data_IF_868116941774
#
_entry.id   IF_868116941774
#
_cell.length_a   1.000
_cell.length_b   1.000
_cell.length_c   1.000
_cell.angle_alpha   90.00
_cell.angle_beta   90.00
_cell.angle_gamma   90.00
#
_symmetry.space_group_name_H-M   'P 1'
#
loop_
_entity.id
_entity.type
_entity.pdbx_description
1 polymer ?
#
# COMPACT_ATOMS: atom_id res chain seq x y z
N UNK A 1 23.72 -41.96 54.65
CA UNK A 1 23.96 -41.15 54.02
C UNK A 1 24.21 -41.37 52.42
N UNK A 2 24.40 -41.87 51.60
CA UNK A 2 24.07 -42.15 50.28
C UNK A 2 22.86 -41.88 49.84
N UNK A 3 21.71 -42.64 50.15
CA UNK A 3 20.67 -42.28 49.56
C UNK A 3 20.08 -41.21 49.55
N UNK A 4 20.62 -40.41 50.39
CA UNK A 4 20.44 -38.74 50.62
C UNK A 4 21.07 -38.04 49.17
N UNK A 5 22.54 -38.25 49.65
CA UNK A 5 22.90 -37.73 48.15
C UNK A 5 22.60 -38.07 46.47
N UNK A 6 22.02 -39.25 46.59
CA UNK A 6 21.41 -39.35 44.90
C UNK A 6 20.34 -38.71 45.13
N UNK A 7 19.33 -38.30 45.60
CA UNK A 7 17.97 -38.19 46.02
C UNK A 7 18.73 -36.76 45.00
N UNK A 8 19.30 -35.37 46.35
CA UNK A 8 19.83 -34.62 45.76
C UNK A 8 19.86 -33.87 44.60
N UNK A 9 21.03 -35.18 43.75
CA UNK A 9 21.64 -34.97 42.32
C UNK A 9 20.60 -35.59 41.77
N UNK A 10 19.93 -36.38 41.75
CA UNK A 10 18.47 -36.40 41.10
C UNK A 10 18.08 -35.35 40.50
N UNK A 11 17.54 -34.60 41.95
CA UNK A 11 16.29 -33.33 42.11
C UNK A 11 17.09 -32.29 40.80
N UNK A 12 18.44 -32.31 40.70
CA UNK A 12 19.32 -31.32 40.47
C UNK A 12 19.35 -31.43 38.61
N UNK A 13 19.67 -32.48 38.37
CA UNK A 13 19.36 -32.92 37.01
C UNK A 13 18.27 -32.79 36.19
N UNK A 14 17.05 -32.81 37.19
CA UNK A 14 15.63 -32.61 37.00
C UNK A 14 15.76 -31.32 36.59
N UNK A 15 15.84 -30.45 37.84
CA UNK A 15 15.55 -28.96 37.29
C UNK A 15 16.91 -28.34 36.14
N UNK A 16 17.87 -28.88 36.04
CA UNK A 16 18.80 -28.64 34.83
C UNK A 16 17.99 -29.04 33.59
N UNK A 17 17.61 -30.12 32.83
CA UNK A 17 16.90 -30.65 31.94
C UNK A 17 15.69 -29.76 31.38
N UNK A 18 15.08 -29.66 33.12
CA UNK A 18 13.81 -28.82 33.28
C UNK A 18 14.09 -27.32 32.30
N UNK A 19 15.09 -26.63 32.81
CA UNK A 19 15.29 -24.89 32.58
C UNK A 19 15.91 -25.26 31.00
N UNK A 20 17.17 -26.58 30.44
CA UNK A 20 17.22 -26.47 29.22
C UNK A 20 15.98 -26.74 28.06
N UNK A 21 15.05 -27.96 28.69
CA UNK A 21 13.89 -27.67 27.55
C UNK A 21 12.78 -26.03 27.57
N UNK A 22 12.87 -25.53 28.89
CA UNK A 22 12.44 -24.52 28.72
C UNK A 22 12.71 -23.33 27.80
N UNK A 23 13.94 -22.84 28.43
CA UNK A 23 15.09 -21.95 27.69
C UNK A 23 14.61 -22.41 25.72
N UNK A 24 14.67 -23.61 25.41
CA UNK A 24 14.97 -23.71 24.29
C UNK A 24 13.92 -24.02 23.55
N UNK A 25 12.44 -24.68 24.08
CA UNK A 25 11.03 -24.14 23.73
C UNK A 25 10.69 -22.76 23.61
N UNK A 26 11.58 -21.77 24.62
CA UNK A 26 10.63 -20.15 24.82
C UNK A 26 11.32 -19.56 23.28
N UNK A 27 13.01 -19.92 23.07
CA UNK A 27 13.78 -19.52 21.89
C UNK A 27 13.45 -19.91 20.44
N UNK A 28 12.89 -21.53 20.32
CA UNK A 28 11.98 -21.44 19.09
C UNK A 28 10.87 -20.88 19.02
N UNK A 29 10.02 -21.02 20.11
CA UNK A 29 8.70 -20.10 20.10
C UNK A 29 9.05 -18.52 19.64
N UNK A 30 9.60 -18.00 20.01
CA UNK A 30 9.99 -16.77 19.88
C UNK A 30 10.87 -16.45 17.92
N UNK A 31 11.40 -17.85 17.59
CA UNK A 31 12.35 -17.95 16.31
C UNK A 31 10.95 -17.93 15.39
N UNK A 32 9.78 -18.71 15.91
CA UNK A 32 8.97 -19.07 15.02
C UNK A 32 7.98 -17.59 14.71
N UNK A 33 7.47 -17.32 16.00
CA UNK A 33 6.88 -15.81 16.18
C UNK A 33 7.72 -14.78 15.40
N UNK A 34 8.64 -14.60 15.34
CA UNK A 34 9.51 -13.68 14.38
C UNK A 34 9.32 -13.71 12.73
N UNK A 35 9.62 -15.10 12.43
CA UNK A 35 9.49 -15.75 11.39
C UNK A 35 8.08 -15.18 10.44
N UNK A 36 6.84 -15.60 11.24
CA UNK A 36 5.31 -15.12 11.09
C UNK A 36 5.20 -13.83 10.76
N UNK A 37 5.58 -13.13 11.81
CA UNK A 37 5.36 -11.88 11.37
C UNK A 37 6.22 -10.98 10.53
N UNK A 38 7.53 -11.49 10.14
CA UNK A 38 7.96 -10.64 8.93
C UNK A 38 7.18 -11.58 7.72
N UNK A 39 7.00 -12.58 7.56
CA UNK A 39 6.44 -12.90 6.39
C UNK A 39 4.81 -12.26 6.60
N UNK A 40 4.34 -12.34 7.24
CA UNK A 40 2.82 -11.82 7.44
C UNK A 40 3.09 -9.88 6.93
N UNK A 41 3.91 -8.88 7.51
CA UNK A 41 4.44 -8.14 6.96
C UNK A 41 5.01 -7.68 5.45
N UNK A 42 5.57 -8.44 5.15
CA UNK A 42 5.89 -8.60 3.76
C UNK A 42 4.66 -9.18 2.72
N UNK A 43 4.07 -9.99 2.99
CA UNK A 43 2.73 -10.52 2.59
C UNK A 43 1.84 -9.69 2.30
N UNK A 44 1.43 -8.78 3.50
CA UNK A 44 0.62 -7.80 3.36
C UNK A 44 1.08 -6.15 2.29
N UNK A 45 2.39 -5.89 2.25
CA UNK A 45 3.04 -5.10 1.70
C UNK A 45 2.88 -5.47 0.02
N UNK A 46 3.49 -6.78 -0.20
CA UNK A 46 3.29 -7.16 -1.74
C UNK A 46 1.49 -7.29 -2.17
N UNK A 47 0.46 -7.36 -1.49
CA UNK A 47 -1.04 -7.51 -1.95
C UNK A 47 -1.16 -6.15 -1.82
N UNK A 48 -0.72 -5.25 -1.24
CA UNK A 48 -1.09 -3.09 -1.37
C UNK A 48 -0.27 -3.25 -2.47
N UNK A 49 0.70 -3.24 -2.58
CA UNK A 49 1.32 -2.80 -4.11
C UNK A 49 0.57 -3.25 -5.40
N UNK A 50 0.16 -4.81 -5.47
CA UNK A 50 -0.47 -5.10 -6.75
C UNK A 50 -2.23 -4.74 -6.69
N UNK A 51 -2.50 -4.40 -5.00
CA UNK A 51 -3.81 -3.72 -5.40
C UNK A 51 -3.93 -2.27 -5.88
N UNK A 52 -2.93 -1.49 -5.56
CA UNK A 52 -2.58 -0.12 -5.69
C UNK A 52 -2.44 -0.13 -7.72
N UNK A 53 -1.29 -1.09 -7.95
CA UNK A 53 -0.78 -1.34 -9.66
C UNK A 53 -1.83 -1.74 -10.64
N UNK A 54 -2.95 -2.63 -9.85
CA UNK A 54 -3.97 -3.13 -10.98
C UNK A 54 -4.68 -2.43 -11.18
N UNK A 55 -5.45 -1.44 -9.58
CA UNK A 55 -6.17 -0.64 -10.07
C UNK A 55 -5.90 0.52 -11.04
N UNK A 56 -4.55 1.09 -10.44
CA UNK A 56 -4.25 2.27 -11.46
C UNK A 56 -4.44 1.86 -12.71
N UNK A 57 -3.50 0.84 -13.26
CA UNK A 57 -3.31 0.01 -14.82
C UNK A 57 -4.87 -0.14 -15.20
N UNK A 58 -6.10 -0.82 -14.58
CA UNK A 58 -7.19 -0.97 -14.90
C UNK A 58 -7.72 -0.01 -15.48
N UNK A 59 -8.02 1.39 -14.41
CA UNK A 59 -8.63 2.40 -14.81
C UNK A 59 -7.83 2.79 -15.84
N UNK A 60 -6.40 3.37 -16.05
CA UNK A 60 -5.69 4.07 -17.15
C UNK A 60 -5.79 3.25 -18.81
N UNK A 61 -6.34 2.29 -18.66
CA UNK A 61 -7.06 1.50 -19.83
C UNK A 61 -8.65 1.72 -19.87
N UNK A 62 -9.06 2.33 -19.00
CA UNK A 62 -10.42 1.89 -19.34
C UNK A 62 -11.03 3.55 -20.16
N UNK A 63 -11.82 3.24 -20.39
CA UNK A 63 -12.81 4.24 -21.89
C UNK A 63 -13.09 5.24 -21.37
N UNK A 64 -14.28 5.05 -20.21
CA UNK A 64 -14.31 6.09 -19.49
C UNK A 64 -13.35 7.14 -18.60
N UNK A 65 -11.77 6.24 -18.22
CA UNK A 65 -11.11 7.35 -18.22
C UNK A 65 -10.77 8.14 -19.13
N UNK A 66 -10.06 7.47 -20.14
CA UNK A 66 -10.23 8.73 -21.69
C UNK A 66 -11.15 9.44 -22.06
N UNK A 67 -11.88 9.21 -21.83
CA UNK A 67 -13.01 10.20 -21.91
C UNK A 67 -13.12 11.31 -21.28
N UNK A 68 -13.16 10.94 -19.85
CA UNK A 68 -12.73 11.94 -18.98
C UNK A 68 -11.12 13.01 -19.19
N UNK A 69 -10.50 12.60 -19.48
CA UNK A 69 -8.99 13.41 -20.18
C UNK A 69 -9.69 14.11 -21.43
N UNK A 70 -10.34 13.39 -22.37
CA UNK A 70 -10.89 13.97 -23.66
C UNK A 70 -11.42 15.18 -23.83
N UNK A 71 -12.40 15.10 -22.25
CA UNK A 71 -13.25 16.55 -22.37
C UNK A 71 -12.57 17.53 -21.23
N UNK A 72 -12.13 16.88 -20.39
CA UNK A 72 -11.34 17.74 -19.43
C UNK A 72 -11.78 18.21 -18.28
N UNK A 73 -12.58 17.10 -17.70
CA UNK A 73 -13.49 16.99 -16.50
C UNK A 73 -13.99 15.27 -16.18
N UNK A 74 -14.72 15.23 -15.18
CA UNK A 74 -15.66 14.14 -14.81
C UNK A 74 -16.98 14.00 -14.68
N UNK A 75 -17.81 13.60 -15.51
CA UNK A 75 -19.12 13.76 -15.08
C UNK A 75 -19.39 13.16 -13.68
N UNK A 76 -20.70 13.48 -13.25
CA UNK A 76 -21.22 13.20 -12.26
C UNK A 76 -21.16 12.01 -12.00
N UNK A 77 -21.73 10.69 -12.66
CA UNK A 77 -21.91 9.33 -13.16
C UNK A 77 -20.03 9.07 -12.69
N UNK A 78 -19.17 9.59 -13.46
CA UNK A 78 -17.94 9.14 -13.19
C UNK A 78 -17.36 9.42 -11.74
N UNK A 79 -17.59 10.47 -11.08
CA UNK A 79 -17.11 10.87 -9.49
C UNK A 79 -17.91 9.87 -9.06
N UNK A 80 -19.50 9.63 -8.91
CA UNK A 80 -20.41 8.47 -8.45
C UNK A 80 -19.22 7.01 -8.75
N UNK A 81 -18.90 6.42 -9.13
CA UNK A 81 -17.78 5.55 -9.78
C UNK A 81 -16.92 5.40 -9.23
N UNK A 82 -16.11 6.47 -9.46
CA UNK A 82 -14.65 6.73 -8.66
C UNK A 82 -15.15 6.84 -7.35
N UNK A 83 -15.74 7.65 -6.56
CA UNK A 83 -15.88 7.72 -5.21
C UNK A 83 -16.62 6.00 -4.76
N UNK A 84 -17.35 5.59 -5.12
CA UNK A 84 -17.66 3.85 -5.28
C UNK A 84 -16.43 2.90 -5.07
N UNK A 85 -15.51 3.25 -6.26
CA UNK A 85 -14.93 2.66 -6.12
C UNK A 85 -13.43 2.80 -4.88
N UNK A 86 -13.28 3.39 -4.73
CA UNK A 86 -12.13 4.09 -3.39
C UNK A 86 -12.99 3.58 -1.98
N UNK A 87 -14.34 3.84 -2.06
CA UNK A 87 -15.28 3.17 -0.89
C UNK A 87 -15.58 2.15 -0.55
N UNK A 88 -15.10 0.67 -1.51
CA UNK A 88 -15.18 -0.43 -1.70
C UNK A 88 -13.95 -0.89 -1.23
N UNK A 89 -13.09 -0.35 -1.77
CA UNK A 89 -11.62 -0.81 -1.75
C UNK A 89 -10.60 -1.13 -0.64
N UNK A 90 -10.00 -1.97 -0.04
CA UNK A 90 -9.54 -2.27 0.94
C UNK A 90 -7.92 -1.49 0.74
N UNK A 91 -7.90 -0.51 1.66
CA UNK A 91 -6.26 0.27 2.14
C UNK A 91 -6.13 0.71 0.94
N UNK A 92 -7.36 1.52 0.10
CA UNK A 92 -7.45 2.34 -0.83
C UNK A 92 -7.74 4.21 -0.28
N UNK A 93 -6.90 4.90 -0.03
CA UNK A 93 -7.51 6.06 0.82
C UNK A 93 -8.06 7.45 -0.33
N UNK A 94 -6.65 7.09 -1.14
CA UNK A 94 -6.94 8.36 -2.30
C UNK A 94 -6.50 8.02 -4.01
N UNK A 95 -7.39 8.67 -4.43
CA UNK A 95 -7.49 8.16 -6.14
C UNK A 95 -7.82 9.30 -6.55
N UNK A 96 -6.79 10.01 -7.34
CA UNK A 96 -6.55 11.38 -8.25
C UNK A 96 -6.23 11.09 -9.51
N UNK A 97 -7.08 11.90 -10.69
CA UNK A 97 -6.52 11.77 -12.17
C UNK A 97 -6.10 13.07 -12.54
N UNK A 98 -5.15 12.88 -12.73
CA UNK A 98 -4.68 14.87 -13.07
C UNK A 98 -3.99 14.95 -14.46
N UNK A 99 -4.27 15.66 -15.00
CA UNK A 99 -3.90 16.22 -16.69
C UNK A 99 -2.47 16.12 -17.31
N UNK A 100 -2.06 16.68 -18.31
CA UNK A 100 -0.43 16.90 -18.35
C UNK A 100 0.12 18.37 -17.84
N UNK A 101 -1.45 19.33 -17.54
CA UNK A 101 -0.91 20.50 -17.01
C UNK A 101 -1.33 20.75 -15.00
N UNK A 102 -1.32 19.50 -14.89
CA UNK A 102 -0.77 19.01 -13.73
C UNK A 102 -2.55 19.13 -12.59
N UNK A 103 -3.87 19.71 -13.65
CA UNK A 103 -4.92 19.78 -13.13
C UNK A 103 -5.65 18.90 -12.98
N UNK A 104 -6.55 18.83 -11.52
CA UNK A 104 -6.86 17.45 -11.21
C UNK A 104 -8.64 17.13 -11.82
N UNK A 105 -8.55 16.46 -12.36
CA UNK A 105 -10.17 15.66 -13.19
C UNK A 105 -11.03 15.39 -11.90
N UNK A 106 -10.34 14.72 -11.59
CA UNK A 106 -11.10 14.19 -10.07
C UNK A 106 -9.81 13.40 -8.74
N UNK A 107 -10.49 13.65 -7.41
CA UNK A 107 -9.56 13.84 -6.39
C UNK A 107 -11.23 13.15 -5.00
N UNK A 108 -10.91 12.24 -4.74
CA UNK A 108 -11.37 12.14 -2.96
C UNK A 108 -11.87 12.93 -2.51
N UNK A 109 -11.37 13.61 -2.40
CA UNK A 109 -11.68 15.38 -1.72
C UNK A 109 -12.05 16.03 -2.91
N UNK A 110 -13.44 15.79 -2.91
CA UNK A 110 -14.17 16.74 -4.03
C UNK A 110 -13.89 18.58 -4.24
N UNK A 111 -13.63 18.90 -2.82
CA UNK A 111 -13.20 20.32 -2.98
C UNK A 111 -11.28 20.75 -3.94
N UNK A 112 -10.70 19.74 -4.00
CA UNK A 112 -9.50 19.82 -4.72
C UNK A 112 -9.60 19.61 -6.21
N UNK A 113 -10.78 19.54 -6.78
CA UNK A 113 -11.10 18.73 -8.44
C UNK A 113 -10.95 20.35 -9.10
N UNK A 114 -10.02 20.60 -9.92
CA UNK A 114 -9.72 21.44 -10.59
C UNK A 114 -8.54 22.67 -9.75
N UNK A 115 -7.93 21.96 -8.93
CA UNK A 115 -7.15 22.75 -8.10
C UNK A 115 -5.73 22.18 -9.13
N UNK A 116 -4.43 22.40 -8.55
CA UNK A 116 -3.03 21.50 -9.03
C UNK A 116 -2.92 20.89 -8.51
N UNK A 117 -2.30 19.77 -8.46
CA UNK A 117 -1.44 18.49 -8.05
C UNK A 117 -0.11 18.92 -7.80
N UNK A 118 -0.05 19.01 -6.09
CA UNK A 118 1.42 19.10 -5.37
C UNK A 118 1.60 18.02 -4.98
N UNK A 119 2.33 17.10 -5.82
CA UNK A 119 2.87 15.41 -4.69
C UNK A 119 4.31 16.01 -5.43
N UNK A 120 4.82 16.42 -6.53
CA UNK A 120 6.34 16.38 -6.23
C UNK A 120 6.69 15.50 -7.26
N UNK A 121 5.93 14.12 -7.74
CA UNK A 121 6.86 12.96 -7.78
C UNK A 121 6.07 12.50 -8.90
N UNK A 122 5.43 13.38 -9.94
CA UNK A 122 4.47 12.87 -11.50
C UNK A 122 5.49 13.00 -12.71
N UNK A 123 7.04 13.52 -12.51
CA UNK A 123 7.34 13.81 -13.58
C UNK A 123 7.46 12.45 -14.70
N UNK A 124 7.78 11.14 -13.99
CA UNK A 124 8.23 9.95 -14.29
C UNK A 124 6.64 9.44 -15.23
N UNK A 125 5.52 9.93 -14.38
CA UNK A 125 3.85 9.08 -15.33
C UNK A 125 4.37 10.29 -16.57
N UNK A 126 4.22 11.56 -16.18
CA UNK A 126 4.13 11.74 -17.49
C UNK A 126 5.68 11.75 -18.88
N UNK A 127 6.17 11.42 -18.01
CA UNK A 127 7.38 10.66 -19.59
C UNK A 127 6.98 9.33 -19.88
N UNK A 128 5.71 8.69 -19.64
CA UNK A 128 5.27 7.81 -19.65
C UNK A 128 5.75 6.30 -19.20
N UNK A 129 6.43 6.35 -17.66
CA UNK A 129 6.54 5.29 -16.98
C UNK A 129 5.51 5.20 -16.07
N UNK A 130 5.34 3.90 -15.65
CA UNK A 130 4.39 3.27 -14.22
C UNK A 130 5.11 3.03 -13.03
N UNK A 131 5.31 3.85 -12.02
CA UNK A 131 6.14 3.30 -10.36
C UNK A 131 5.73 3.71 -9.37
N UNK A 132 6.07 3.00 -8.27
CA UNK A 132 5.50 3.35 -7.05
C UNK A 132 6.41 4.25 -6.44
N UNK A 133 6.01 5.43 -5.57
CA UNK A 133 6.17 6.20 -5.17
C UNK A 133 5.84 6.87 -3.28
N UNK A 134 6.63 6.99 -2.76
CA UNK A 134 6.77 7.44 -0.99
C UNK A 134 6.72 8.83 -1.24
N UNK A 135 5.39 9.79 -1.18
CA UNK A 135 5.13 11.26 -1.07
C UNK A 135 4.32 11.55 -0.02
N UNK A 136 4.71 13.12 0.29
CA UNK A 136 3.63 13.85 0.90
C UNK A 136 2.14 14.04 0.23
N UNK A 137 1.43 13.77 0.43
CA UNK A 137 0.20 13.97 -0.10
C UNK A 137 -0.91 14.73 0.44
N UNK A 138 -1.91 15.06 0.03
CA UNK A 138 -3.52 15.89 1.00
C UNK A 138 -3.88 15.02 2.08
N UNK A 139 -3.62 13.80 2.12
CA UNK A 139 -3.80 12.94 3.65
C UNK A 139 -2.37 12.79 4.62
N UNK A 140 -1.22 13.45 4.36
CA UNK A 140 -0.13 12.93 4.74
C UNK A 140 1.10 12.04 3.61
N UNK A 141 1.83 11.36 4.29
CA UNK A 141 2.90 10.67 3.73
C UNK A 141 2.05 9.07 3.33
N UNK A 142 1.84 9.39 1.97
CA UNK A 142 1.30 8.27 1.15
C UNK A 142 2.40 7.03 0.23
N UNK A 143 1.98 5.82 0.29
CA UNK A 143 2.04 4.87 -0.64
C UNK A 143 1.81 5.42 -1.86
N UNK A 144 2.30 5.57 -2.96
CA UNK A 144 1.13 5.70 -4.31
C UNK A 144 1.99 4.94 -5.34
N UNK A 145 1.41 4.69 -6.31
CA UNK A 145 1.38 4.45 -7.53
C UNK A 145 0.73 5.01 -8.67
N UNK A 146 1.93 5.60 -9.95
CA UNK A 146 1.60 7.01 -10.41
C UNK A 146 2.01 6.01 -11.68
N UNK A 147 0.78 6.03 -13.08
CA UNK A 147 0.70 5.64 -13.80
C UNK A 147 0.11 6.55 -15.32
N UNK A 148 0.47 6.50 -16.73
CA UNK A 148 0.16 7.54 -17.30
C UNK A 148 -1.16 7.38 -17.86
N UNK A 149 -2.23 7.54 -18.31
CA UNK A 149 -3.11 7.34 -19.16
C UNK A 149 -2.88 7.95 -20.20
N UNK A 150 -2.98 6.99 -21.62
CA UNK A 150 -2.67 7.06 -22.93
C UNK A 150 -3.76 7.09 -23.45
N UNK A 151 -3.94 8.03 -24.67
CA UNK A 151 -4.70 8.33 -25.53
C UNK A 151 -4.61 7.24 -26.51
N UNK A 152 -5.85 7.04 -28.16
CA UNK A 152 -5.68 5.78 -28.63
C UNK A 152 -4.47 6.20 -29.49
N UNK A 153 -4.00 7.29 -29.95
CA UNK A 153 -3.16 7.38 -30.57
C UNK A 153 -1.72 7.56 -29.84
N UNK A 154 -1.63 6.56 -28.51
CA UNK A 154 -0.44 6.87 -28.01
C UNK A 154 0.25 8.00 -27.30
N UNK A 155 -0.47 9.06 -27.34
CA UNK A 155 -0.55 10.91 -26.53
C UNK A 155 -0.20 10.43 -25.23
N UNK A 156 0.32 11.09 -24.06
CA UNK A 156 -0.26 11.04 -22.61
C UNK A 156 -0.95 12.14 -22.60
N UNK A 157 -2.25 11.84 -22.38
CA UNK A 157 -3.24 12.68 -21.84
C UNK A 157 -2.86 12.88 -20.29
N UNK A 158 -2.15 12.54 -19.43
CA UNK A 158 -2.01 12.83 -17.74
C UNK A 158 -2.02 11.31 -17.52
N UNK A 159 -2.24 11.22 -16.05
CA UNK A 159 -1.59 10.48 -14.99
C UNK A 159 -2.93 10.18 -14.03
N UNK A 160 -2.47 9.13 -13.42
CA UNK A 160 -3.52 8.73 -12.35
C UNK A 160 -2.36 8.06 -11.11
N UNK A 161 -3.25 8.31 -10.31
CA UNK A 161 -2.15 8.18 -9.20
C UNK A 161 -3.26 7.73 -7.72
N UNK A 162 -2.71 6.02 -7.67
CA UNK A 162 -3.51 5.28 -6.48
C UNK A 162 -3.07 5.22 -5.45
N UNK A 163 -3.09 5.75 -4.00
CA UNK A 163 -2.40 5.41 -2.82
C UNK A 163 -2.87 5.09 -1.43
N UNK A 164 -2.27 4.55 -0.64
CA UNK A 164 -2.76 4.69 0.60
C UNK A 164 -2.02 5.43 1.99
N UNK A 165 -2.33 5.97 2.39
CA UNK A 165 -2.01 6.47 3.32
C UNK A 165 -1.11 6.01 4.49
N UNK A 166 0.19 5.95 4.70
CA UNK A 166 1.00 5.62 5.72
C UNK A 166 0.91 6.11 7.00
N UNK A 167 -0.21 5.44 8.06
CA UNK A 167 -0.47 5.72 8.90
C UNK A 167 1.23 5.14 10.17
N UNK A 168 2.00 6.41 9.99
CA UNK A 168 3.02 6.29 11.18
C UNK A 168 2.16 6.07 12.77
N UNK A 169 2.68 4.42 12.76
CA UNK A 169 2.14 4.11 14.02
C UNK A 169 3.65 4.53 15.25
N UNK A 170 2.97 5.58 15.84
CA UNK A 170 3.37 6.49 17.03
C UNK A 170 3.81 5.61 18.24
#
# INVERSE_FOLDING_TARGET
>A
PETQKSKLDSSRLFQQIFLCCSITGTLLLGFALGITLHFSISTFQTQLDDMLKTTALSLADSAMVREAYHQGYCTDEMIHYFDTLVDTADNMDVLTLSDCNLIRLYHVNHALIGEEFVGGDQGDALAGKSYFSDAIGTLGLQHRFLTPVRGTDGSILGFITVSATMTCIN
#
